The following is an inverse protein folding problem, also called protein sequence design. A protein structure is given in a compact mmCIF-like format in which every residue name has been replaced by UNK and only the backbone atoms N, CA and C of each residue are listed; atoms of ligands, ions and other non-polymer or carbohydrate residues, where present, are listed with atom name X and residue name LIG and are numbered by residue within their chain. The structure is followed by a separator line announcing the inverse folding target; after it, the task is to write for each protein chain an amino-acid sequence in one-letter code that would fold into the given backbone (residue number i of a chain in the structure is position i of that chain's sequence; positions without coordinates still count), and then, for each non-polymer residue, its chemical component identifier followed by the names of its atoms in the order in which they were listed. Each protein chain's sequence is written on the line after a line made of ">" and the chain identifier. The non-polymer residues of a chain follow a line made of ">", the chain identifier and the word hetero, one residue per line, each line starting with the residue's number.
data_IF_361288329901
#
_entry.id   IF_361288329901
#
_cell.length_a   1.000
_cell.length_b   1.000
_cell.length_c   1.000
_cell.angle_alpha   90.00
_cell.angle_beta   90.00
_cell.angle_gamma   90.00
#
_symmetry.space_group_name_H-M   'P 1'
#
loop_
_entity.id
_entity.type
_entity.pdbx_description
1 polymer ?
#
# COMPACT_ATOMS: atom_id res chain seq x y z
N UNK A 1 38.96 15.47 -5.52
CA UNK A 1 37.41 14.29 -5.22
C UNK A 1 36.27 15.22 -5.23
N UNK A 2 35.77 14.31 -6.11
CA UNK A 2 34.32 14.34 -6.92
C UNK A 2 33.42 14.29 -5.41
N UNK A 3 32.67 14.81 -4.79
CA UNK A 3 31.97 14.75 -4.03
C UNK A 3 31.02 14.23 -4.00
N UNK A 4 30.20 12.94 -3.16
CA UNK A 4 29.50 12.20 -3.22
C UNK A 4 27.77 13.08 -2.97
N UNK A 5 27.12 13.55 -3.82
CA UNK A 5 25.83 14.26 -3.43
C UNK A 5 24.52 13.43 -3.17
N UNK A 6 24.02 12.91 -2.03
CA UNK A 6 23.39 12.26 -1.59
C UNK A 6 22.21 13.27 -1.63
N UNK A 7 21.46 13.32 -2.78
CA UNK A 7 20.17 13.74 -3.12
C UNK A 7 18.93 13.14 -2.34
N UNK A 8 18.82 13.48 -0.80
CA UNK A 8 17.68 13.08 0.18
C UNK A 8 16.88 13.62 -0.15
N UNK A 9 15.63 13.19 -1.05
CA UNK A 9 14.29 14.29 -1.28
C UNK A 9 13.60 13.80 0.22
N UNK A 10 13.68 15.00 0.75
CA UNK A 10 12.77 14.98 2.39
C UNK A 10 12.01 15.32 1.75
N UNK A 11 10.79 14.27 1.57
CA UNK A 11 9.77 14.22 1.39
C UNK A 11 9.03 14.68 2.88
N UNK A 12 8.31 15.44 2.65
CA UNK A 12 7.04 16.16 4.12
C UNK A 12 7.16 14.60 4.60
N UNK A 13 7.18 14.86 5.66
CA UNK A 13 7.17 13.54 7.01
C UNK A 13 5.22 13.90 7.03
N UNK A 14 4.82 12.93 7.28
CA UNK A 14 3.42 12.57 7.38
C UNK A 14 3.46 11.65 8.66
N UNK A 15 2.95 12.40 10.21
CA UNK A 15 2.69 11.42 10.93
C UNK A 15 1.25 10.88 11.23
N UNK A 16 1.19 9.59 11.29
CA UNK A 16 -0.32 9.14 11.51
C UNK A 16 0.07 8.57 13.71
N UNK A 17 -0.92 9.24 14.01
CA UNK A 17 -1.05 8.39 15.45
C UNK A 17 -1.36 6.78 15.69
N UNK A 18 -1.52 6.25 16.85
CA UNK A 18 -1.19 4.86 16.34
C UNK A 18 -2.68 4.33 15.77
N UNK A 19 -3.72 5.06 16.62
CA UNK A 19 -4.90 4.43 16.11
C UNK A 19 -5.31 4.42 14.31
N UNK A 20 -4.88 5.56 13.56
CA UNK A 20 -4.97 6.14 12.43
C UNK A 20 -4.35 4.91 11.84
N UNK A 21 -2.93 4.55 12.22
CA UNK A 21 -2.11 3.69 12.02
C UNK A 21 -2.53 2.74 11.72
N UNK A 22 -3.29 1.80 12.96
CA UNK A 22 -3.77 0.62 13.09
C UNK A 22 -5.31 0.45 12.55
N UNK A 23 -5.95 1.08 12.15
CA UNK A 23 -7.09 1.49 10.95
C UNK A 23 -6.43 1.39 9.78
N UNK A 24 -5.29 2.44 9.12
CA UNK A 24 -4.62 2.08 7.88
C UNK A 24 -3.96 0.83 7.27
N UNK A 25 -3.71 0.11 8.87
CA UNK A 25 -2.68 -1.96 8.69
C UNK A 25 -4.13 -2.38 8.18
N UNK A 26 -5.11 -2.69 8.84
CA UNK A 26 -6.34 -3.07 8.58
C UNK A 26 -6.59 -2.77 7.31
N UNK A 27 -7.35 -1.88 7.19
CA UNK A 27 -7.94 -1.43 5.54
C UNK A 27 -6.74 -2.14 4.07
N UNK A 28 -5.48 -1.95 4.42
CA UNK A 28 -4.46 -2.32 3.52
C UNK A 28 -4.50 -4.05 4.22
N UNK A 29 -4.68 -4.65 4.62
CA UNK A 29 -4.82 -5.84 5.28
C UNK A 29 -5.65 -6.79 4.53
N UNK A 30 -7.20 -5.69 4.89
CA UNK A 30 -8.67 -6.35 3.93
C UNK A 30 -8.76 -6.25 2.34
N UNK A 31 -7.70 -4.90 2.24
CA UNK A 31 -7.95 -4.91 0.69
C UNK A 31 -6.80 -5.62 -0.17
N UNK A 32 -5.79 -6.06 0.60
CA UNK A 32 -5.11 -7.34 -0.23
C UNK A 32 -5.50 -8.57 -0.15
N UNK A 33 -6.74 -9.10 0.84
CA UNK A 33 -7.29 -10.33 1.03
C UNK A 33 -8.29 -10.09 -0.60
N UNK A 34 -9.16 -9.15 -0.52
CA UNK A 34 -10.30 -8.64 -1.56
C UNK A 34 -9.31 -9.32 -2.87
N UNK A 35 -8.25 -8.50 -3.18
CA UNK A 35 -7.71 -8.70 -4.26
C UNK A 35 -7.68 -10.57 -4.66
N UNK A 36 -7.17 -10.78 -3.73
CA UNK A 36 -6.62 -12.36 -3.64
C UNK A 36 -8.01 -13.07 -3.79
N UNK A 37 -8.73 -13.31 -2.89
CA UNK A 37 -9.53 -14.24 -2.99
C UNK A 37 -10.36 -14.23 -4.36
N UNK A 38 -11.28 -15.70 -4.50
CA UNK A 38 -11.81 -16.36 -5.56
C UNK A 38 -12.83 -15.25 -5.38
N UNK A 39 -14.21 -15.41 -6.39
CA UNK A 39 -15.73 -15.65 -6.43
C UNK A 39 -16.20 -13.71 -6.34
N UNK A 40 -17.46 -13.86 -5.93
CA UNK A 40 -18.14 -12.42 -6.39
C UNK A 40 -17.91 -11.43 -5.82
N UNK A 41 -17.22 -11.26 -4.41
CA UNK A 41 -16.74 -10.86 -3.38
C UNK A 41 -15.40 -9.91 -3.64
N UNK A 42 -14.44 -10.42 -4.74
CA UNK A 42 -13.53 -9.86 -5.30
C UNK A 42 -13.22 -9.08 -5.68
N UNK A 43 -12.51 -8.02 -5.82
CA UNK A 43 -12.03 -6.81 -6.70
C UNK A 43 -12.33 -7.20 -7.42
N UNK A 44 -12.75 -6.98 -8.61
CA UNK A 44 -12.62 -7.46 -9.85
C UNK A 44 -11.37 -6.18 -10.83
N UNK A 45 -11.54 -6.58 -12.18
CA UNK A 45 -10.78 -5.69 -12.80
C UNK A 45 -10.66 -4.38 -13.37
N UNK A 46 -11.98 -3.65 -13.43
CA UNK A 46 -12.91 -2.59 -13.49
C UNK A 46 -12.33 -1.31 -11.91
N UNK A 47 -12.50 -2.48 -10.63
CA UNK A 47 -12.64 -1.57 -9.36
C UNK A 47 -11.20 -1.81 -9.17
N UNK A 48 -10.20 -2.47 -10.01
CA UNK A 48 -8.61 -2.81 -9.77
C UNK A 48 -8.00 -1.38 -10.66
N UNK A 49 -8.51 -1.22 -11.95
CA UNK A 49 -7.75 0.00 -12.78
C UNK A 49 -8.52 1.34 -11.83
N UNK A 50 -9.44 1.40 -11.30
CA UNK A 50 -9.92 2.33 -10.70
C UNK A 50 -8.55 2.98 -9.27
N UNK A 51 -8.45 1.58 -8.59
CA UNK A 51 -7.17 1.72 -7.54
C UNK A 51 -6.26 2.02 -8.11
N UNK A 52 -5.35 1.74 -9.55
CA UNK A 52 -4.16 2.12 -10.13
C UNK A 52 -4.27 3.05 -11.14
N UNK A 53 -5.33 4.33 -11.11
CA UNK A 53 -5.25 5.39 -11.15
C UNK A 53 -5.77 5.35 -12.97
N UNK A 54 -6.61 4.64 -13.54
CA UNK A 54 -6.28 4.04 -15.04
C UNK A 54 -4.89 3.86 -15.45
N UNK A 55 -3.96 3.10 -14.45
CA UNK A 55 -2.40 2.81 -15.18
C UNK A 55 -2.72 0.92 -14.98
N UNK A 56 -2.19 0.14 -16.15
CA UNK A 56 -2.20 -0.94 -16.36
C UNK A 56 -1.93 -1.33 -14.65
N UNK A 57 -3.04 -2.04 -14.44
CA UNK A 57 -2.39 -2.80 -12.69
C UNK A 57 -2.12 -4.33 -12.65
N UNK A 58 -0.66 -4.31 -11.94
CA UNK A 58 -0.92 -5.68 -11.42
C UNK A 58 -0.88 -5.64 -10.38
N UNK A 59 -1.98 -7.04 -10.23
CA UNK A 59 -2.44 -7.15 -8.95
C UNK A 59 -1.91 -8.18 -8.16
N UNK A 60 -1.06 -8.52 -8.18
CA UNK A 60 0.10 -8.93 -7.17
C UNK A 60 0.80 -8.36 -7.04
N UNK A 61 1.32 -7.43 -7.71
CA UNK A 61 2.52 -6.55 -7.48
C UNK A 61 1.14 -5.24 -5.82
N UNK A 62 0.23 -5.17 -6.34
CA UNK A 62 -0.73 -4.13 -5.66
C UNK A 62 -1.09 -5.24 -4.27
N UNK A 63 -1.13 -6.08 -4.39
CA UNK A 63 -1.11 -7.25 -2.90
C UNK A 63 -0.06 -7.08 -2.39
N UNK A 64 0.73 -7.23 -3.00
CA UNK A 64 2.47 -7.42 -1.82
C UNK A 64 2.31 -5.82 -1.48
N UNK A 65 2.47 -5.30 -2.46
CA UNK A 65 2.31 -3.85 -1.64
C UNK A 65 1.29 -3.50 -0.53
N UNK A 66 0.19 -3.87 -0.80
CA UNK A 66 -1.01 -3.95 0.91
C UNK A 66 -0.22 -4.76 2.04
N UNK A 67 -0.20 -5.62 1.67
CA UNK A 67 0.05 -6.83 2.82
C UNK A 67 1.54 -5.99 3.39
N UNK A 68 2.83 -5.77 2.48
CA UNK A 68 3.63 -5.05 3.04
C UNK A 68 3.56 -4.38 4.39
N UNK A 69 2.79 -3.17 3.61
CA UNK A 69 2.39 -2.01 4.19
C UNK A 69 1.83 -2.19 5.23
N UNK A 70 0.83 -2.72 5.51
CA UNK A 70 -0.19 -3.37 6.50
C UNK A 70 0.84 -3.80 7.79
N UNK A 71 2.00 -4.80 7.67
CA UNK A 71 2.86 -5.20 8.53
C UNK A 71 3.64 -4.72 8.91
N UNK A 72 4.57 -3.14 8.15
CA UNK A 72 5.21 -2.29 8.46
C UNK A 72 4.72 -1.39 9.35
N UNK A 73 3.33 -1.09 9.27
CA UNK A 73 2.24 -0.28 10.44
C UNK A 73 2.24 -0.92 11.80
N UNK A 74 2.25 -1.94 11.53
CA UNK A 74 1.51 -2.89 13.04
C UNK A 74 3.40 -3.06 13.57
N UNK A 75 4.38 -2.89 12.79
CA UNK A 75 5.52 -3.64 13.55
C UNK A 75 6.11 -2.43 14.23
N UNK A 76 5.53 -0.88 13.44
CA UNK A 76 6.33 0.52 14.15
C UNK A 76 5.49 1.26 15.23
N UNK A 77 4.41 0.46 16.09
CA UNK A 77 4.52 0.83 17.12
C UNK A 77 4.45 -0.19 18.66
#
# INVERSE_FOLDING_TARGET
>A
MPGSLTISHHGSAVTLDHADAERLATVLADLAYLLEIPGPNRINDEQLAVLCEGRAPDRAELVHWCASNARGLKGQF
#
